data_IF_965781773764
#
_entry.id   IF_965781773764
#
_cell.length_a   1.000
_cell.length_b   1.000
_cell.length_c   1.000
_cell.angle_alpha   90.00
_cell.angle_beta   90.00
_cell.angle_gamma   90.00
#
_symmetry.space_group_name_H-M   'P 1'
#
loop_
_entity.id
_entity.type
_entity.pdbx_description
1 polymer ?
#
# COMPACT_ATOMS: atom_id res chain seq x y z
N UNK A 1 -55.50 -22.07 28.05
CA UNK A 1 -54.24 -22.14 28.28
C UNK A 1 -53.69 -22.56 26.79
N UNK A 2 -54.17 -22.53 25.39
CA UNK A 2 -53.31 -23.32 24.22
C UNK A 2 -52.91 -22.80 23.37
N UNK A 3 -52.84 -21.89 23.44
CA UNK A 3 -52.55 -20.64 22.20
C UNK A 3 -51.72 -20.22 21.79
N UNK A 4 -50.77 -19.93 22.99
CA UNK A 4 -49.13 -19.29 23.10
C UNK A 4 -48.05 -20.08 22.73
N UNK A 5 -48.04 -21.43 22.71
CA UNK A 5 -46.68 -22.50 22.22
C UNK A 5 -46.95 -22.88 21.39
N UNK A 6 -47.67 -22.92 19.97
CA UNK A 6 -47.85 -22.66 18.61
C UNK A 6 -47.43 -22.18 17.67
N UNK A 7 -47.14 -20.57 18.06
CA UNK A 7 -46.20 -19.71 17.55
C UNK A 7 -44.97 -19.70 17.70
N UNK A 8 -44.53 -19.79 19.40
CA UNK A 8 -42.64 -19.78 19.75
C UNK A 8 -42.24 -21.39 18.90
N UNK A 9 -42.63 -22.59 18.32
CA UNK A 9 -42.30 -23.58 17.88
C UNK A 9 -41.60 -23.33 16.57
N UNK A 10 -42.99 -22.04 15.74
CA UNK A 10 -42.66 -22.26 14.26
C UNK A 10 -41.28 -21.04 14.28
N UNK A 11 -41.19 -19.85 15.06
CA UNK A 11 -39.84 -18.84 15.15
C UNK A 11 -38.44 -18.94 15.31
N UNK A 12 -38.74 -20.35 16.10
CA UNK A 12 -37.14 -20.51 16.59
C UNK A 12 -37.09 -21.41 15.09
N UNK A 13 -37.13 -22.19 14.31
CA UNK A 13 -36.83 -22.43 12.80
C UNK A 13 -35.90 -21.41 11.92
N UNK A 14 -37.03 -20.57 11.77
CA UNK A 14 -37.06 -19.43 10.94
C UNK A 14 -36.20 -18.62 11.99
N UNK A 15 -35.79 -18.06 12.43
CA UNK A 15 -34.97 -17.14 13.14
C UNK A 15 -33.33 -17.70 13.04
N UNK A 16 -33.43 -18.96 13.16
CA UNK A 16 -32.56 -20.06 13.44
C UNK A 16 -31.88 -20.16 11.40
N UNK A 17 -32.82 -19.89 10.55
CA UNK A 17 -32.35 -20.27 9.30
C UNK A 17 -31.78 -18.84 8.87
N UNK A 18 -32.50 -17.71 9.47
CA UNK A 18 -31.86 -16.44 9.15
C UNK A 18 -30.98 -15.86 9.37
N UNK A 19 -30.35 -16.83 10.89
CA UNK A 19 -28.57 -16.75 10.99
C UNK A 19 -28.27 -17.15 9.92
N UNK A 20 -28.19 -18.59 9.78
CA UNK A 20 -27.60 -19.04 8.49
C UNK A 20 -27.26 -18.28 7.07
N UNK A 21 -28.23 -17.33 7.06
CA UNK A 21 -28.73 -16.91 5.91
C UNK A 21 -27.49 -15.69 5.36
N UNK A 22 -27.41 -15.10 6.88
CA UNK A 22 -26.28 -14.13 6.62
C UNK A 22 -25.50 -14.40 6.39
N UNK A 23 -24.93 -13.70 4.96
CA UNK A 23 -23.37 -14.00 4.57
C UNK A 23 -22.64 -13.06 5.31
N UNK A 24 -21.97 -13.84 6.25
CA UNK A 24 -20.55 -13.48 6.62
C UNK A 24 -19.83 -12.74 5.58
N UNK A 25 -19.67 -11.54 6.13
CA UNK A 25 -18.91 -10.19 4.91
C UNK A 25 -17.82 -10.51 5.75
N UNK A 26 -17.10 -11.04 5.29
CA UNK A 26 -15.81 -11.33 5.20
C UNK A 26 -15.04 -10.11 3.79
N UNK A 27 -14.97 -8.96 4.83
CA UNK A 27 -14.23 -8.06 4.28
C UNK A 27 -12.70 -8.80 4.33
N UNK A 28 -12.93 -8.96 2.80
CA UNK A 28 -11.84 -9.81 2.51
C UNK A 28 -10.98 -8.29 1.80
N UNK A 29 -10.33 -7.48 2.87
CA UNK A 29 -8.66 -7.18 2.46
C UNK A 29 -8.25 -7.73 1.60
N UNK A 30 -8.36 -7.17 0.32
CA UNK A 30 -8.06 -7.91 -0.23
C UNK A 30 -6.50 -8.07 -0.34
N UNK A 31 -5.78 -8.29 0.24
CA UNK A 31 -4.75 -8.46 0.15
C UNK A 31 -4.02 -9.33 -0.90
N UNK A 32 -3.67 -9.01 -1.93
CA UNK A 32 -2.79 -9.04 -2.95
C UNK A 32 -1.66 -9.66 -2.31
N UNK A 33 -1.31 -10.69 -2.57
CA UNK A 33 -0.20 -11.79 -2.20
C UNK A 33 0.97 -11.18 -3.54
N UNK A 34 1.48 -9.98 -3.15
CA UNK A 34 3.18 -10.07 -4.03
C UNK A 34 4.08 -10.17 -2.70
N UNK A 35 5.08 -10.61 -3.54
CA UNK A 35 6.49 -11.33 -3.15
C UNK A 35 7.51 -10.54 -3.78
N UNK A 36 8.62 -10.78 -3.05
CA UNK A 36 9.93 -10.55 -3.68
C UNK A 36 10.52 -11.94 -4.42
N UNK A 37 9.79 -12.83 -3.60
CA UNK A 37 10.02 -14.53 -4.24
C UNK A 37 9.97 -14.53 -5.52
N UNK A 38 10.90 -14.45 -6.84
CA UNK A 38 10.88 -14.72 -8.16
C UNK A 38 10.31 -16.24 -8.72
N UNK A 39 9.96 -16.97 -7.99
CA UNK A 39 9.52 -18.50 -8.35
C UNK A 39 8.16 -18.68 -8.11
N UNK A 40 7.39 -17.43 -7.96
CA UNK A 40 5.55 -17.36 -7.49
C UNK A 40 5.28 -16.42 -8.01
N UNK A 41 3.96 -16.64 -8.16
CA UNK A 41 3.32 -15.75 -9.33
C UNK A 41 2.86 -14.32 -8.92
N UNK A 42 3.04 -14.51 -7.52
CA UNK A 42 3.12 -12.89 -6.68
C UNK A 42 4.45 -12.53 -6.78
N UNK A 43 5.55 -13.09 -7.31
CA UNK A 43 6.93 -12.46 -7.66
C UNK A 43 7.47 -11.17 -8.73
N UNK A 44 8.37 -10.53 -8.58
CA UNK A 44 8.81 -9.63 -9.00
C UNK A 44 8.43 -9.45 -10.89
N UNK A 45 8.72 -10.87 -10.76
CA UNK A 45 8.51 -10.61 -12.73
C UNK A 45 6.71 -11.07 -13.11
N UNK A 46 5.83 -11.38 -12.08
CA UNK A 46 4.67 -11.27 -12.08
C UNK A 46 3.92 -10.31 -11.68
N UNK A 47 4.35 -9.19 -10.83
CA UNK A 47 3.77 -8.18 -10.58
C UNK A 47 2.82 -7.26 -11.24
N UNK A 48 3.30 -7.18 -12.68
CA UNK A 48 2.13 -6.75 -13.42
C UNK A 48 0.88 -7.68 -14.09
N UNK A 49 0.77 -8.87 -13.58
CA UNK A 49 -0.11 -9.35 -13.81
C UNK A 49 -1.14 -9.83 -12.67
N UNK A 50 -0.55 -9.39 -11.01
CA UNK A 50 -1.41 -9.72 -10.22
C UNK A 50 -2.29 -8.90 -9.76
N UNK A 51 -2.21 -7.76 -10.61
CA UNK A 51 -3.74 -6.66 -9.93
C UNK A 51 -3.67 -5.73 -11.74
N UNK A 52 -4.62 -5.86 -11.92
CA UNK A 52 -5.08 -4.99 -13.36
C UNK A 52 -4.26 -3.44 -13.28
N UNK A 53 -4.57 -3.28 -11.92
CA UNK A 53 -3.69 -1.71 -12.05
C UNK A 53 -2.58 -1.59 -11.71
N UNK A 54 -1.69 -2.87 -11.38
CA UNK A 54 -0.15 -2.69 -11.22
C UNK A 54 0.18 -3.05 -12.85
N UNK A 55 -0.71 -3.43 -14.41
CA UNK A 55 0.20 -3.41 -15.18
C UNK A 55 1.48 -2.75 -15.82
N UNK A 56 1.77 -1.42 -14.79
CA UNK A 56 2.89 -0.89 -15.66
C UNK A 56 3.77 -1.34 -15.06
N UNK A 57 4.23 -2.24 -14.43
CA UNK A 57 5.14 -3.15 -13.53
C UNK A 57 5.56 -3.78 -14.54
N UNK A 58 4.83 -4.42 -15.96
CA UNK A 58 5.41 -5.05 -16.72
C UNK A 58 5.39 -4.13 -17.56
N UNK A 59 4.59 -3.40 -18.02
CA UNK A 59 4.79 -2.57 -19.83
C UNK A 59 5.71 -1.19 -19.22
N UNK A 60 5.50 -0.43 -18.15
CA UNK A 60 6.31 0.50 -18.00
C UNK A 60 7.76 0.39 -18.69
N UNK A 61 7.97 1.63 -18.87
CA UNK A 61 9.73 2.15 -20.01
C UNK A 61 10.28 2.93 -19.11
N UNK A 62 9.63 3.38 -18.13
CA UNK A 62 10.74 3.98 -16.57
C UNK A 62 10.48 3.12 -15.59
N UNK A 63 10.87 2.32 -15.46
CA UNK A 63 10.82 1.39 -14.01
C UNK A 63 12.30 1.46 -12.71
N UNK A 64 11.96 1.65 -11.97
CA UNK A 64 12.90 0.99 -10.75
C UNK A 64 13.04 0.07 -10.16
N UNK A 65 14.16 -0.79 -9.77
CA UNK A 65 15.63 0.35 -9.38
C UNK A 65 15.99 -0.13 -11.23
N UNK A 66 16.99 0.88 -11.55
CA UNK A 66 17.99 0.58 -12.66
C UNK A 66 19.59 0.76 -12.22
N UNK A 67 20.37 0.23 -13.17
CA UNK A 67 21.93 0.34 -13.06
C UNK A 67 22.57 1.54 -13.59
N UNK A 68 23.15 2.47 -11.81
CA UNK A 68 23.68 3.67 -12.19
C UNK A 68 25.53 3.24 -12.79
N UNK A 69 25.64 3.61 -13.68
CA UNK A 69 26.91 3.31 -14.34
C UNK A 69 27.85 5.00 -14.25
N UNK A 70 28.72 4.91 -12.98
CA UNK A 70 29.69 6.35 -13.12
C UNK A 70 29.99 6.83 -14.03
N UNK A 71 30.78 6.04 -15.20
CA UNK A 71 31.44 6.76 -16.68
C UNK A 71 30.01 7.10 -17.53
N UNK A 72 28.61 6.79 -17.15
CA UNK A 72 27.69 7.23 -18.17
C UNK A 72 27.08 8.48 -17.66
N UNK A 73 27.68 9.02 -16.29
CA UNK A 73 26.65 9.96 -15.27
C UNK A 73 27.03 11.79 -16.53
N UNK A 74 25.99 12.32 -16.49
CA UNK A 74 26.31 13.69 -16.94
C UNK A 74 25.99 14.03 -15.54
N UNK A 75 27.37 15.36 -15.02
CA UNK A 75 27.32 16.49 -14.22
C UNK A 75 26.36 17.48 -14.90
N UNK A 76 25.40 17.78 -13.85
CA UNK A 76 24.41 19.19 -13.80
C UNK A 76 24.61 19.80 -13.28
N UNK A 77 25.22 20.89 -13.15
CA UNK A 77 25.92 22.18 -12.95
C UNK A 77 24.19 22.87 -11.91
N UNK A 78 23.61 22.88 -12.80
CA UNK A 78 22.28 23.71 -12.53
C UNK A 78 21.85 23.18 -11.23
N UNK A 79 21.54 21.87 -10.89
CA UNK A 79 20.64 21.34 -9.93
C UNK A 79 21.40 21.22 -8.48
N UNK A 80 21.01 22.34 -7.93
CA UNK A 80 21.29 23.11 -6.36
C UNK A 80 21.19 21.90 -5.49
N UNK A 81 22.09 21.83 -4.34
CA UNK A 81 21.79 20.98 -3.31
C UNK A 81 20.43 21.05 -2.95
N UNK A 82 20.03 18.99 -2.46
CA UNK A 82 19.04 19.30 -1.85
C UNK A 82 19.11 19.71 -0.39
N UNK A 83 17.99 20.18 -0.01
CA UNK A 83 18.06 20.25 1.32
C UNK A 83 16.45 19.64 2.06
N UNK A 84 16.86 19.65 3.50
CA UNK A 84 15.98 18.43 4.01
C UNK A 84 15.97 19.64 5.80
N UNK A 85 14.68 19.33 6.04
CA UNK A 85 14.38 20.16 7.12
C UNK A 85 14.82 19.25 8.33
N UNK A 86 15.62 19.96 9.13
CA UNK A 86 16.14 19.09 10.30
C UNK A 86 15.39 18.78 11.52
N UNK A 87 14.34 18.84 11.59
CA UNK A 87 13.37 19.00 12.87
C UNK A 87 13.13 17.44 13.67
N UNK A 88 12.74 17.59 14.91
CA UNK A 88 12.27 16.46 15.55
C UNK A 88 11.16 15.86 15.35
N UNK A 89 10.75 14.59 14.90
CA UNK A 89 9.66 14.19 14.10
C UNK A 89 9.07 13.51 15.23
N UNK A 90 7.64 12.83 15.06
CA UNK A 90 7.21 11.44 15.72
C UNK A 90 7.14 10.89 14.41
N UNK A 91 7.61 9.10 14.95
CA UNK A 91 7.80 8.18 13.93
C UNK A 91 6.90 7.15 14.70
N UNK A 92 6.68 6.53 14.03
CA UNK A 92 6.28 5.16 14.28
C UNK A 92 7.14 4.02 13.00
N UNK A 93 7.05 2.43 13.49
CA UNK A 93 7.73 1.72 13.02
C UNK A 93 6.43 0.52 12.63
N UNK A 94 6.50 0.39 11.53
CA UNK A 94 5.37 -0.42 10.51
C UNK A 94 5.59 -1.66 10.21
N UNK A 95 5.69 -2.63 10.66
CA UNK A 95 5.84 -4.08 9.73
C UNK A 95 4.80 -4.16 8.79
N UNK A 96 5.21 -4.29 7.52
CA UNK A 96 3.82 -4.55 5.88
C UNK A 96 3.58 -6.43 5.87
N UNK A 97 4.83 -6.79 6.54
CA UNK A 97 4.61 -8.21 5.85
C UNK A 97 6.33 -8.02 4.97
N UNK A 98 5.89 -7.17 4.14
CA UNK A 98 7.53 -6.88 3.21
C UNK A 98 8.61 -5.88 3.36
N UNK A 99 8.38 -5.00 4.27
CA UNK A 99 9.45 -4.21 4.98
C UNK A 99 9.03 -3.91 6.13
N UNK A 100 10.03 -3.33 6.76
CA UNK A 100 9.99 -2.79 7.91
C UNK A 100 9.89 -0.86 7.27
N UNK A 101 8.45 -0.32 7.29
CA UNK A 101 8.76 1.22 7.21
C UNK A 101 8.27 2.01 8.08
N UNK A 102 9.32 3.02 8.12
CA UNK A 102 9.00 3.88 9.16
C UNK A 102 7.93 5.13 8.75
N UNK A 103 6.66 5.26 9.71
CA UNK A 103 5.64 6.31 8.94
C UNK A 103 6.10 7.77 9.85
N UNK A 104 6.39 8.87 9.40
CA UNK A 104 6.53 10.37 10.03
C UNK A 104 5.21 10.68 10.05
N UNK A 105 4.89 11.13 11.43
CA UNK A 105 3.41 11.35 11.97
C UNK A 105 3.52 12.84 11.94
N UNK A 106 2.36 13.43 11.55
CA UNK A 106 1.89 14.40 11.95
C UNK A 106 0.92 15.07 12.96
N UNK A 107 1.37 16.52 13.18
CA UNK A 107 0.73 17.18 14.86
C UNK A 107 1.01 18.41 14.75
N UNK A 108 -0.19 19.23 15.43
CA UNK A 108 0.12 20.83 15.45
C UNK A 108 1.52 21.33 16.06
N UNK A 109 1.96 20.10 17.11
CA UNK A 109 3.11 20.44 17.42
C UNK A 109 4.67 19.66 16.95
N UNK A 110 4.13 19.03 15.55
CA UNK A 110 5.80 18.65 15.27
C UNK A 110 5.48 18.26 13.77
N UNK A 111 5.62 19.23 12.79
CA UNK A 111 4.89 19.15 11.30
C UNK A 111 5.64 18.44 10.97
N UNK A 112 5.20 18.22 9.34
CA UNK A 112 6.16 17.31 8.64
C UNK A 112 7.06 17.74 8.50
N UNK A 113 8.02 16.96 7.88
CA UNK A 113 9.83 17.83 7.12
C UNK A 113 9.40 17.82 5.80
N UNK A 114 9.98 18.35 5.16
CA UNK A 114 9.63 18.76 3.53
C UNK A 114 11.36 18.39 2.99
N UNK A 115 11.59 17.84 1.70
CA UNK A 115 12.75 17.82 0.99
C UNK A 115 12.14 18.84 -0.04
N UNK A 116 13.30 19.86 -0.05
CA UNK A 116 13.03 21.17 -1.31
C UNK A 116 14.90 21.32 -1.84
N UNK A 117 14.81 21.79 -2.70
CA UNK A 117 16.16 21.70 -3.57
C UNK A 117 16.03 21.03 -4.49
N UNK A 118 17.28 20.84 -4.82
CA UNK A 118 17.91 19.68 -6.11
C UNK A 118 16.78 19.42 -7.38
N UNK A 119 16.47 19.11 -7.84
CA UNK A 119 15.73 18.28 -8.79
C UNK A 119 14.15 18.49 -8.53
N UNK A 120 13.87 19.04 -7.75
CA UNK A 120 12.21 19.51 -7.58
C UNK A 120 12.02 20.45 -7.78
N UNK A 121 12.51 22.01 -8.22
CA UNK A 121 12.32 22.59 -8.87
C UNK A 121 12.46 22.82 -10.18
N UNK A 122 11.30 22.26 -11.13
CA UNK A 122 11.17 22.63 -12.70
C UNK A 122 12.35 21.90 -13.55
N UNK A 123 13.05 20.63 -12.48
CA UNK A 123 13.39 19.59 -13.93
C UNK A 123 12.85 19.53 -14.64
N UNK A 124 13.41 19.75 -16.07
CA UNK A 124 12.54 19.34 -17.47
C UNK A 124 13.87 18.42 -17.75
N UNK A 125 13.32 17.52 -18.15
CA UNK A 125 14.22 16.16 -19.01
C UNK A 125 14.09 16.40 -20.30
N UNK A 126 15.30 16.86 -20.97
CA UNK A 126 15.99 16.90 -22.48
C UNK A 126 16.01 16.06 -23.09
#
# INVERSE_FOLDING_TARGET
>A
MHIECRRILILTPILLLLLLLHPYSTSASQNYQWSYDSDVFGGPDFWGLVEKDWWMCKKGRIQSPIDIQPARLLFDATVKPVRLDKLPVVSEFVNTGQMVRVRIGYSSRKPSVNITSGPLYGYRYR
#
